data_IF_254923114617
#
_entry.id   IF_254923114617
#
_cell.length_a   1.000
_cell.length_b   1.000
_cell.length_c   1.000
_cell.angle_alpha   90.00
_cell.angle_beta   90.00
_cell.angle_gamma   90.00
#
_symmetry.space_group_name_H-M   'P 1'
#
loop_
_entity.id
_entity.type
_entity.pdbx_description
1 polymer ?
#
# COMPACT_ATOMS: atom_id res chain seq x y z
N UNK A 1 9.05 43.17 -11.75
CA UNK A 1 9.26 41.51 -11.17
C UNK A 1 7.80 41.53 -10.47
N UNK A 2 6.73 42.03 -10.61
CA UNK A 2 5.19 41.13 -10.21
C UNK A 2 4.71 40.03 -10.73
N UNK A 3 5.58 39.88 -11.84
CA UNK A 3 4.38 37.84 -12.65
C UNK A 3 4.96 36.82 -12.42
N UNK A 4 5.95 36.83 -12.17
CA UNK A 4 7.19 35.29 -11.43
C UNK A 4 6.25 35.08 -10.15
N UNK A 5 5.88 36.48 -9.19
CA UNK A 5 5.36 35.81 -8.13
C UNK A 5 4.13 34.54 -7.99
N UNK A 6 3.22 35.06 -9.05
CA UNK A 6 1.89 34.04 -8.82
C UNK A 6 2.12 32.87 -9.79
N UNK A 7 3.31 32.67 -11.13
CA UNK A 7 3.11 31.12 -10.95
C UNK A 7 3.89 30.32 -9.85
N UNK A 8 4.64 30.80 -9.15
CA UNK A 8 5.73 30.10 -8.21
C UNK A 8 4.57 29.68 -7.10
N UNK A 9 3.21 30.59 -6.71
CA UNK A 9 3.06 30.39 -6.00
C UNK A 9 1.76 29.01 -6.27
N UNK A 10 1.52 28.83 -7.52
CA UNK A 10 0.66 27.51 -8.02
C UNK A 10 1.16 26.51 -8.26
N UNK A 11 2.54 26.61 -8.37
CA UNK A 11 3.46 25.32 -8.74
C UNK A 11 3.88 24.42 -7.04
N UNK A 12 3.86 25.35 -5.74
CA UNK A 12 3.56 24.90 -4.58
C UNK A 12 2.66 24.50 -3.99
N UNK A 13 1.44 24.65 -4.80
CA UNK A 13 0.18 23.86 -4.11
C UNK A 13 -0.02 22.41 -4.38
N UNK A 14 0.64 22.45 -5.61
CA UNK A 14 0.95 20.97 -6.08
C UNK A 14 1.26 19.83 -5.55
N UNK A 15 2.43 20.17 -5.11
CA UNK A 15 3.21 19.36 -4.48
C UNK A 15 2.28 18.66 -2.84
N UNK A 16 0.85 19.50 -1.98
CA UNK A 16 0.36 19.70 -0.93
C UNK A 16 -0.63 18.39 -1.09
N UNK A 17 -1.45 18.07 -2.25
CA UNK A 17 -2.30 16.25 -2.50
C UNK A 17 -1.74 15.49 -2.68
N UNK A 18 -0.73 15.00 -1.95
CA UNK A 18 0.02 13.74 -1.26
C UNK A 18 -0.72 13.63 0.10
N UNK A 19 -1.81 13.18 -0.02
CA UNK A 19 -2.91 13.27 1.21
C UNK A 19 -1.95 12.44 2.34
N UNK A 20 -2.01 12.37 3.55
CA UNK A 20 -1.74 11.32 5.00
C UNK A 20 -2.12 10.41 4.09
N UNK A 21 -3.17 9.94 3.82
CA UNK A 21 -4.31 8.56 3.79
C UNK A 21 -3.30 7.92 3.10
N UNK A 22 -2.60 8.49 1.61
CA UNK A 22 -1.58 7.75 0.56
C UNK A 22 -0.30 6.75 1.22
N UNK A 23 0.06 7.66 2.62
CA UNK A 23 1.04 7.38 3.25
C UNK A 23 1.11 5.55 4.07
N UNK A 24 -0.54 5.91 4.38
CA UNK A 24 -0.75 4.64 5.40
C UNK A 24 -1.52 3.61 4.79
N UNK A 25 -1.61 3.28 3.20
CA UNK A 25 -2.08 2.30 2.69
C UNK A 25 -2.01 0.90 2.32
N UNK A 26 -0.24 0.99 1.92
CA UNK A 26 0.46 -0.17 2.25
C UNK A 26 0.46 -1.23 3.76
N UNK A 27 0.66 -0.09 4.66
CA UNK A 27 0.25 -0.78 6.14
C UNK A 27 -0.95 -1.12 6.41
N UNK A 28 -1.65 -0.16 5.98
CA UNK A 28 -3.37 -0.88 5.97
C UNK A 28 -3.98 -2.23 6.03
N UNK A 29 -3.71 -2.40 4.13
CA UNK A 29 -3.52 -3.67 3.79
C UNK A 29 -2.89 -4.37 4.15
N UNK A 30 -1.87 -4.51 4.55
CA UNK A 30 -0.90 -5.65 5.16
C UNK A 30 -1.79 -5.98 6.77
N UNK A 31 -2.18 -5.10 7.41
CA UNK A 31 -2.62 -5.20 8.65
C UNK A 31 -4.06 -6.20 8.06
N UNK A 32 -4.61 -5.90 7.56
CA UNK A 32 -6.02 -6.67 7.12
C UNK A 32 -5.95 -7.73 6.47
N UNK A 33 -4.83 -8.20 5.36
CA UNK A 33 -4.17 -9.62 5.00
C UNK A 33 -4.13 -10.29 6.17
N UNK A 34 -3.25 -9.63 7.49
CA UNK A 34 -2.84 -10.37 8.84
C UNK A 34 -4.00 -11.04 9.50
N UNK A 35 -4.89 -10.04 9.78
CA UNK A 35 -6.24 -10.02 10.32
C UNK A 35 -7.16 -11.31 9.84
N UNK A 36 -6.87 -11.28 8.60
CA UNK A 36 -8.25 -12.52 8.02
C UNK A 36 -7.24 -13.38 8.18
N UNK A 37 -5.79 -13.62 7.57
CA UNK A 37 -5.07 -15.07 8.18
C UNK A 37 -5.41 -15.38 9.00
N UNK A 38 -5.08 -14.41 10.45
CA UNK A 38 -5.27 -15.27 11.50
C UNK A 38 -5.88 -15.95 12.07
N UNK A 39 -7.46 -15.89 11.28
CA UNK A 39 -8.65 -16.08 11.61
C UNK A 39 -9.00 -17.49 11.14
N UNK A 40 -8.00 -18.26 10.13
CA UNK A 40 -7.74 -18.97 9.16
C UNK A 40 -6.59 -20.55 10.04
N UNK A 41 -6.54 -21.17 9.18
CA UNK A 41 -5.92 -22.55 9.21
C UNK A 41 -4.15 -22.23 8.68
N UNK A 42 -3.87 -21.74 9.13
CA UNK A 42 -2.62 -21.51 9.21
C UNK A 42 -1.24 -22.50 8.31
N UNK A 43 -2.04 -23.58 8.22
CA UNK A 43 -1.13 -24.54 7.57
C UNK A 43 -1.84 -25.06 6.25
N UNK A 44 -2.99 -23.88 5.56
CA UNK A 44 -3.85 -23.66 4.42
C UNK A 44 -2.46 -23.43 3.00
N UNK A 45 -2.76 -23.54 1.94
CA UNK A 45 -2.06 -23.22 0.87
C UNK A 45 -2.40 -22.23 1.18
N UNK A 46 -3.58 -21.42 0.75
CA UNK A 46 -4.11 -20.42 0.68
C UNK A 46 -3.08 -19.26 2.02
N UNK A 47 -2.72 -19.72 2.79
CA UNK A 47 -2.88 -18.79 3.95
C UNK A 47 -0.95 -18.60 3.86
N UNK A 48 -0.70 -19.67 3.56
CA UNK A 48 1.12 -20.09 2.75
C UNK A 48 1.10 -18.77 1.65
N UNK A 49 0.53 -18.96 0.59
CA UNK A 49 0.47 -18.22 -0.40
C UNK A 49 0.43 -16.53 -0.08
N UNK A 50 -1.04 -16.57 0.59
CA UNK A 50 -0.94 -15.01 0.91
C UNK A 50 0.15 -14.21 2.46
N UNK A 51 0.97 -14.53 2.89
CA UNK A 51 2.07 -14.34 3.95
C UNK A 51 3.17 -14.09 2.63
N UNK A 52 3.38 -15.35 1.79
CA UNK A 52 4.56 -14.75 0.48
C UNK A 52 4.02 -13.69 -0.03
N UNK A 53 3.03 -13.30 -0.61
CA UNK A 53 2.38 -12.19 -1.36
C UNK A 53 2.65 -10.60 -0.25
N UNK A 54 2.44 -10.89 1.31
CA UNK A 54 2.59 -10.11 2.07
C UNK A 54 4.20 -9.88 2.07
N UNK A 55 5.18 -10.85 2.09
CA UNK A 55 6.23 -10.42 2.27
C UNK A 55 7.40 -9.61 0.49
N UNK A 56 6.46 -10.22 -0.11
CA UNK A 56 6.69 -9.73 -1.82
C UNK A 56 6.11 -8.00 -1.68
N UNK A 57 4.89 -7.25 -0.86
CA UNK A 57 4.16 -6.01 -0.83
C UNK A 57 5.46 -5.75 -0.03
N UNK A 58 5.63 -5.84 1.33
CA UNK A 58 6.58 -5.37 1.87
C UNK A 58 8.20 -4.78 1.16
N UNK A 59 8.77 -5.92 0.68
CA UNK A 59 9.73 -5.57 -0.65
C UNK A 59 9.52 -4.36 -1.51
N UNK A 60 8.49 -4.61 -1.94
CA UNK A 60 7.74 -3.24 -3.09
C UNK A 60 7.84 -2.11 -2.42
N UNK A 61 7.43 -1.71 -0.95
CA UNK A 61 7.24 -1.32 -0.47
C UNK A 61 8.84 -0.31 -0.14
N UNK A 62 9.52 -1.24 0.34
CA UNK A 62 10.87 -0.69 0.70
C UNK A 62 11.65 -0.29 -0.69
N UNK A 63 11.40 -0.81 -1.53
CA UNK A 63 12.15 -0.40 -2.46
C UNK A 63 11.23 1.02 -3.55
N UNK A 64 10.47 1.21 -2.58
CA UNK A 64 9.50 2.63 -3.17
C UNK A 64 8.26 2.35 -4.27
N UNK A 65 8.18 1.50 -4.87
CA UNK A 65 6.98 0.95 -5.63
C UNK A 65 6.25 0.84 -4.86
N UNK A 66 5.31 1.54 -4.50
CA UNK A 66 4.01 1.55 -3.65
C UNK A 66 2.93 0.74 -4.36
N UNK A 67 2.82 1.06 -5.69
CA UNK A 67 1.80 0.62 -6.65
C UNK A 67 1.66 -1.35 -6.99
N UNK A 68 3.15 -1.70 -6.62
CA UNK A 68 3.02 -3.12 -6.50
C UNK A 68 2.84 -3.78 -4.92
N UNK A 69 3.50 -2.79 -4.02
CA UNK A 69 2.91 -3.34 -2.99
C UNK A 69 1.62 -3.51 -2.47
N UNK A 70 0.87 -2.30 -3.20
CA UNK A 70 -0.60 -2.21 -2.73
C UNK A 70 -1.37 -3.25 -3.79
N UNK A 71 -1.02 -3.86 -4.94
CA UNK A 71 -1.20 -4.79 -5.47
C UNK A 71 -1.31 -6.05 -5.02
N UNK A 72 0.06 -6.69 -4.47
CA UNK A 72 0.53 -7.71 -3.62
C UNK A 72 -0.45 -7.95 -2.40
N UNK A 73 -0.82 -6.92 -2.15
CA UNK A 73 -1.48 -6.89 -0.61
C UNK A 73 -2.90 -7.17 -1.08
N UNK A 74 -3.75 -6.67 -1.94
CA UNK A 74 -5.05 -7.12 -2.43
C UNK A 74 -4.89 -8.06 -2.90
N UNK A 75 -4.14 -8.60 -3.48
CA UNK A 75 -4.06 -10.30 -3.81
C UNK A 75 -4.13 -11.45 -2.95
N UNK A 76 -3.41 -10.89 -1.85
CA UNK A 76 -3.09 -11.59 -0.39
C UNK A 76 -4.30 -11.50 0.13
N UNK A 77 -5.36 -10.25 0.37
CA UNK A 77 -6.44 -10.00 0.78
C UNK A 77 -7.71 -10.97 0.25
N UNK A 78 -7.42 -10.81 -1.31
CA UNK A 78 -8.51 -11.55 -2.04
C UNK A 78 -8.18 -13.10 -1.76
N UNK A 79 -7.29 -13.74 -1.81
CA UNK A 79 -6.92 -15.39 -1.91
C UNK A 79 -7.22 -15.72 -0.23
N UNK A 80 -7.29 -14.95 0.75
CA UNK A 80 -7.61 -15.19 1.92
C UNK A 80 -9.18 -15.00 2.28
N UNK A 81 -10.46 -14.15 1.42
CA UNK A 81 -11.06 -13.53 1.34
C UNK A 81 -11.88 -14.86 0.97
N UNK A 82 -13.06 -15.45 2.07
CA UNK A 82 -13.38 -16.60 2.13
C UNK A 82 -14.09 -16.94 0.77
#
# INVERSE_FOLDING_TARGET
MKRLSRFVLIAALVLTVASPAFAAQCPKLWKEANEKMASMDQNSDKVKQAKTLIQESQEAHKAGNHPVSEKKAQEAIDLVKG
#
